data_IF_587625364452
#
_entry.id   IF_587625364452
#
_cell.length_a   1.000
_cell.length_b   1.000
_cell.length_c   1.000
_cell.angle_alpha   90.00
_cell.angle_beta   90.00
_cell.angle_gamma   90.00
#
_symmetry.space_group_name_H-M   'P 1'
#
loop_
_entity.id
_entity.type
_entity.pdbx_description
1 polymer ?
#
# COMPACT_ATOMS: atom_id res chain seq x y z
N UNK A 1 -4.47 -56.70 6.93
CA UNK A 1 -4.95 -55.47 5.81
C UNK A 1 -4.09 -54.33 6.13
N UNK A 2 -3.45 -54.54 5.00
CA UNK A 2 -2.25 -53.04 4.47
C UNK A 2 -2.75 -52.46 3.80
N UNK A 3 -3.46 -51.10 3.67
CA UNK A 3 -3.01 -50.12 2.74
C UNK A 3 -1.80 -48.84 2.67
N UNK A 4 -1.16 -49.86 2.17
CA UNK A 4 0.25 -48.64 1.77
C UNK A 4 -0.45 -48.01 0.52
N UNK A 5 -0.65 -46.37 1.04
CA UNK A 5 -0.59 -45.51 -0.26
C UNK A 5 0.41 -44.89 -0.79
N UNK A 6 1.46 -45.39 -1.35
CA UNK A 6 2.33 -44.94 -2.17
C UNK A 6 2.45 -43.85 -3.32
N UNK A 7 1.96 -42.76 -2.63
CA UNK A 7 2.11 -41.74 -3.66
C UNK A 7 3.43 -41.26 -4.18
N UNK A 8 3.47 -41.92 -5.23
CA UNK A 8 5.08 -40.84 -5.98
C UNK A 8 4.49 -39.87 -6.10
N UNK A 9 5.21 -39.04 -5.47
CA UNK A 9 5.89 -37.53 -5.71
C UNK A 9 7.12 -38.10 -7.01
N UNK A 10 6.66 -37.85 -7.97
CA UNK A 10 7.57 -37.18 -9.27
C UNK A 10 8.33 -36.25 -8.95
N UNK A 11 9.39 -36.34 -8.71
CA UNK A 11 10.23 -34.97 -9.00
C UNK A 11 10.44 -34.63 -10.22
N UNK A 12 9.49 -33.51 -11.16
CA UNK A 12 9.71 -32.75 -12.42
C UNK A 12 10.55 -31.68 -12.19
N UNK A 13 12.41 -31.53 -11.45
CA UNK A 13 12.81 -30.45 -11.19
C UNK A 13 14.51 -30.74 -12.15
N UNK A 14 13.81 -31.75 -12.96
CA UNK A 14 15.18 -32.00 -14.18
C UNK A 14 15.28 -31.22 -15.28
N UNK A 15 14.78 -29.74 -15.61
CA UNK A 15 14.76 -28.80 -16.32
C UNK A 15 16.11 -28.80 -16.49
N UNK A 16 16.96 -28.43 -17.75
CA UNK A 16 18.37 -28.25 -18.05
C UNK A 16 18.67 -27.22 -17.88
N UNK A 17 20.15 -27.13 -17.88
CA UNK A 17 20.85 -26.04 -16.66
C UNK A 17 20.56 -24.50 -17.96
N UNK A 18 19.94 -24.55 -20.07
CA UNK A 18 19.93 -23.67 -20.30
C UNK A 18 18.32 -23.52 -20.39
N UNK A 19 17.53 -23.58 -19.51
CA UNK A 19 16.26 -23.10 -19.38
C UNK A 19 15.90 -21.99 -18.57
N UNK A 20 16.53 -21.74 -17.48
CA UNK A 20 16.24 -20.47 -16.83
C UNK A 20 16.80 -18.91 -17.42
N UNK A 21 17.52 -19.35 -18.29
CA UNK A 21 17.96 -17.60 -19.10
C UNK A 21 16.44 -17.64 -19.73
N UNK A 22 16.01 -18.42 -20.96
CA UNK A 22 14.99 -18.19 -21.17
C UNK A 22 13.52 -17.28 -20.66
N UNK A 23 13.61 -17.63 -19.30
CA UNK A 23 12.64 -17.55 -18.65
C UNK A 23 12.81 -15.74 -17.97
N UNK A 24 13.91 -15.54 -17.68
CA UNK A 24 14.01 -13.60 -17.92
C UNK A 24 13.76 -13.20 -19.18
N UNK A 25 14.14 -13.55 -20.27
CA UNK A 25 14.24 -12.97 -21.21
C UNK A 25 12.18 -12.95 -21.62
N UNK A 26 11.95 -14.36 -21.71
CA UNK A 26 10.66 -14.25 -21.46
C UNK A 26 9.66 -13.13 -20.61
N UNK A 27 9.89 -13.35 -19.05
CA UNK A 27 9.14 -12.10 -18.21
C UNK A 27 9.36 -10.88 -19.18
N UNK A 28 10.50 -10.38 -18.57
CA UNK A 28 10.92 -8.98 -19.24
C UNK A 28 9.90 -8.76 -21.01
N UNK A 29 10.01 -9.72 -21.46
CA UNK A 29 9.23 -9.45 -22.99
C UNK A 29 7.50 -9.41 -22.35
N UNK A 30 7.23 -10.27 -21.54
CA UNK A 30 5.54 -9.85 -21.24
C UNK A 30 5.35 -8.46 -20.67
N UNK A 31 5.91 -8.47 -19.79
CA UNK A 31 6.32 -6.95 -18.56
C UNK A 31 6.52 -5.98 -19.80
N UNK A 32 7.16 -5.64 -21.05
CA UNK A 32 7.39 -4.68 -22.07
C UNK A 32 6.29 -4.78 -22.79
N UNK A 33 5.77 -6.03 -23.21
CA UNK A 33 4.20 -5.90 -23.93
C UNK A 33 3.02 -5.61 -23.21
N UNK A 34 2.87 -5.79 -22.00
CA UNK A 34 2.05 -5.12 -20.36
C UNK A 34 2.46 -3.55 -20.40
N UNK A 35 3.62 -3.05 -20.74
CA UNK A 35 3.75 -1.88 -20.40
C UNK A 35 3.41 -1.18 -21.75
N UNK A 36 3.76 -1.38 -23.10
CA UNK A 36 3.05 -0.85 -24.23
C UNK A 36 1.60 -0.91 -24.07
N UNK A 37 0.75 -1.79 -24.14
CA UNK A 37 -0.50 -2.53 -24.16
C UNK A 37 -1.35 -1.12 -23.37
N UNK A 38 -0.73 -1.10 -22.10
CA UNK A 38 -1.87 -0.14 -20.98
C UNK A 38 -1.22 0.83 -20.99
N UNK A 39 -0.17 1.59 -21.40
CA UNK A 39 0.22 2.60 -22.17
C UNK A 39 -0.01 3.63 -23.28
N UNK A 40 -0.63 2.35 -24.29
CA UNK A 40 -1.62 2.92 -25.02
C UNK A 40 -2.86 3.13 -25.18
N UNK A 41 -3.24 2.71 -24.11
CA UNK A 41 -4.68 2.19 -23.60
C UNK A 41 -4.94 3.93 -22.94
N UNK A 42 -4.09 4.07 -22.11
CA UNK A 42 -3.87 5.67 -21.34
C UNK A 42 -3.75 6.80 -22.20
N UNK A 43 -2.70 6.78 -23.53
CA UNK A 43 -2.44 7.67 -24.54
C UNK A 43 -3.84 7.40 -25.26
N UNK A 44 -4.56 6.68 -25.86
CA UNK A 44 -6.13 6.49 -26.49
C UNK A 44 -6.87 7.44 -25.51
N UNK A 45 -6.46 7.32 -24.38
CA UNK A 45 -7.54 7.80 -23.14
C UNK A 45 -7.81 9.72 -23.26
N UNK A 46 -6.21 9.76 -22.89
CA UNK A 46 -5.57 11.05 -22.70
C UNK A 46 -5.67 11.92 -24.41
N UNK A 47 -5.75 11.54 -25.35
CA UNK A 47 -6.32 12.01 -26.41
C UNK A 47 -7.65 12.17 -26.66
N UNK A 48 -8.55 11.26 -26.18
CA UNK A 48 -10.02 11.06 -26.55
C UNK A 48 -10.30 12.19 -25.56
N UNK A 49 -9.93 12.43 -24.44
CA UNK A 49 -10.61 13.50 -23.61
C UNK A 49 -9.92 14.91 -23.94
N UNK A 50 -8.62 14.89 -24.75
CA UNK A 50 -8.73 16.12 -25.54
C UNK A 50 -9.07 16.87 -26.48
N UNK A 51 -9.26 15.56 -27.20
CA UNK A 51 -10.59 15.57 -28.38
C UNK A 51 -11.88 16.08 -28.46
N UNK A 52 -12.39 16.04 -26.66
CA UNK A 52 -14.04 16.05 -26.46
C UNK A 52 -13.42 17.76 -25.99
N UNK A 53 -12.88 18.22 -25.59
CA UNK A 53 -12.27 19.66 -25.16
C UNK A 53 -12.02 21.11 -26.49
N UNK A 54 -12.27 20.39 -27.76
CA UNK A 54 -12.46 21.15 -28.30
C UNK A 54 -13.54 22.53 -27.92
N UNK A 55 -13.45 23.76 -28.39
CA UNK A 55 -14.42 24.33 -27.52
C UNK A 55 -15.73 24.81 -28.21
N UNK A 56 -16.78 23.43 -28.36
CA UNK A 56 -18.35 24.18 -27.91
C UNK A 56 -18.19 25.44 -27.69
N UNK A 57 -17.59 26.75 -28.43
CA UNK A 57 -18.43 27.54 -28.07
C UNK A 57 -20.15 27.84 -28.24
N UNK A 58 -20.57 27.54 -26.67
CA UNK A 58 -21.63 27.55 -27.06
C UNK A 58 -21.89 28.70 -27.63
N UNK A 59 -22.80 27.74 -29.19
CA UNK A 59 -23.28 28.78 -30.22
C UNK A 59 -24.51 29.41 -29.59
N UNK A 60 -24.35 30.46 -29.03
CA UNK A 60 -25.07 31.65 -27.93
C UNK A 60 -26.30 31.57 -28.52
N UNK A 61 -27.34 30.00 -28.12
CA UNK A 61 -28.00 30.24 -28.41
C UNK A 61 -29.07 31.50 -27.63
N UNK A 62 -29.51 32.61 -28.52
CA UNK A 62 -30.16 33.62 -27.48
C UNK A 62 -31.26 33.39 -26.80
N UNK A 63 -31.98 32.24 -27.33
CA UNK A 63 -33.02 31.57 -26.24
C UNK A 63 -32.80 31.19 -24.68
N UNK A 64 -31.34 30.62 -25.03
CA UNK A 64 -31.13 30.28 -23.59
C UNK A 64 -30.29 31.20 -22.99
N UNK A 65 -29.41 32.12 -23.70
CA UNK A 65 -29.06 33.12 -22.72
C UNK A 65 -30.23 34.37 -22.52
N UNK A 66 -31.15 34.36 -22.73
CA UNK A 66 -32.26 35.21 -22.41
C UNK A 66 -33.12 34.41 -21.47
N UNK A 67 -33.61 33.15 -21.34
CA UNK A 67 -33.87 32.48 -20.28
C UNK A 67 -32.56 32.43 -18.42
N UNK A 68 -31.66 32.62 -18.88
CA UNK A 68 -30.37 32.74 -18.39
C UNK A 68 -30.53 34.14 -17.48
N UNK A 69 -30.93 35.10 -18.07
CA UNK A 69 -31.37 36.38 -17.61
C UNK A 69 -32.36 37.10 -16.89
N UNK A 70 -33.45 35.57 -17.14
CA UNK A 70 -34.46 36.26 -15.67
C UNK A 70 -33.84 35.86 -14.31
N UNK A 71 -33.94 37.13 -13.37
CA UNK A 71 -33.53 37.33 -12.42
C UNK A 71 -34.29 36.30 -11.37
N UNK A 72 -35.33 36.03 -11.38
CA UNK A 72 -36.49 34.86 -10.73
C UNK A 72 -35.90 33.54 -11.30
N UNK A 73 -35.26 33.47 -11.97
CA UNK A 73 -34.88 32.01 -12.74
C UNK A 73 -33.44 31.25 -12.54
N UNK A 74 -33.55 30.65 -10.96
CA UNK A 74 -32.79 30.11 -10.71
C UNK A 74 -33.11 28.74 -11.11
N UNK A 75 -31.86 28.37 -12.24
CA UNK A 75 -31.81 26.92 -12.57
C UNK A 75 -31.10 25.97 -11.78
N UNK A 76 -30.59 26.58 -11.05
CA UNK A 76 -29.73 25.34 -9.72
C UNK A 76 -30.69 24.70 -8.96
N UNK A 77 -31.91 25.49 -8.37
CA UNK A 77 -32.72 25.03 -7.24
C UNK A 77 -33.92 23.98 -8.14
N UNK A 78 -34.31 22.68 -7.61
CA UNK A 78 -34.80 21.53 -8.05
C UNK A 78 -36.09 22.11 -8.66
N UNK A 79 -36.46 23.48 -7.31
CA UNK A 79 -38.16 23.97 -7.66
C UNK A 79 -38.30 24.89 -9.35
N UNK A 80 -37.57 25.54 -8.89
CA UNK A 80 -37.12 26.30 -10.54
C UNK A 80 -37.36 25.65 -11.49
N UNK A 81 -36.49 24.64 -11.90
CA UNK A 81 -35.96 23.50 -12.60
C UNK A 81 -37.21 22.96 -13.13
N UNK A 82 -38.06 22.54 -12.01
CA UNK A 82 -39.43 21.37 -12.20
C UNK A 82 -40.65 22.75 -12.60
N UNK A 83 -40.50 24.27 -12.10
CA UNK A 83 -41.65 25.07 -12.68
C UNK A 83 -41.33 25.15 -14.54
N UNK A 84 -39.89 25.70 -14.47
CA UNK A 84 -39.65 25.79 -16.04
C UNK A 84 -40.07 24.58 -16.74
N UNK A 85 -40.16 23.37 -16.47
CA UNK A 85 -39.69 22.18 -17.42
C UNK A 85 -41.71 22.13 -17.57
N UNK A 86 -42.56 22.38 -16.30
CA UNK A 86 -43.85 22.50 -16.47
C UNK A 86 -44.59 23.57 -17.14
N UNK A 87 -43.69 24.87 -17.00
CA UNK A 87 -44.28 25.95 -18.02
C UNK A 87 -44.13 26.10 -19.29
N UNK A 88 -43.09 25.07 -19.77
CA UNK A 88 -42.49 24.91 -21.33
C UNK A 88 -43.32 24.07 -21.90
N UNK A 89 -43.48 22.87 -20.94
CA UNK A 89 -44.96 21.71 -21.53
C UNK A 89 -46.63 22.55 -21.71
N UNK A 90 -46.45 23.51 -20.84
CA UNK A 90 -47.79 24.22 -21.18
C UNK A 90 -47.81 24.91 -22.51
N UNK A 91 -46.83 25.58 -22.58
CA UNK A 91 -46.72 26.50 -23.91
C UNK A 91 -46.22 25.96 -25.12
N UNK A 92 -45.53 24.86 -25.33
CA UNK A 92 -45.38 23.81 -26.10
C UNK A 92 -46.17 22.10 -26.26
N UNK A 93 -47.52 21.94 -26.29
CA UNK A 93 -47.71 20.73 -25.44
C UNK A 93 -47.76 19.50 -26.70
N UNK A 94 -47.26 19.94 -28.09
CA UNK A 94 -47.10 19.37 -29.43
C UNK A 94 -45.69 18.63 -29.10
N UNK A 95 -44.40 19.06 -28.20
CA UNK A 95 -42.94 18.70 -28.22
C UNK A 95 -42.58 18.47 -26.82
N UNK A 96 -43.14 16.95 -25.93
CA UNK A 96 -42.74 16.80 -24.65
C UNK A 96 -41.48 16.56 -24.74
N UNK A 97 -40.45 16.57 -25.35
CA UNK A 97 -39.42 16.00 -25.59
C UNK A 97 -38.42 17.26 -25.75
N UNK A 98 -39.06 18.85 -25.85
CA UNK A 98 -38.59 19.83 -26.02
C UNK A 98 -37.74 20.41 -24.43
N UNK A 99 -38.75 20.21 -23.73
CA UNK A 99 -38.82 20.94 -22.27
C UNK A 99 -37.40 19.72 -21.92
N UNK A 100 -36.86 19.19 -21.86
CA UNK A 100 -35.96 18.45 -21.56
C UNK A 100 -34.91 18.70 -22.48
N UNK A 101 -34.74 18.64 -23.74
CA UNK A 101 -33.53 19.15 -24.42
C UNK A 101 -33.40 20.48 -24.31
N UNK A 102 -34.14 21.59 -23.84
CA UNK A 102 -33.52 22.78 -22.92
C UNK A 102 -33.06 23.14 -21.70
N UNK A 103 -33.30 22.29 -21.19
CA UNK A 103 -33.07 21.87 -19.65
C UNK A 103 -31.76 21.42 -19.90
N UNK A 104 -31.28 20.33 -20.57
CA UNK A 104 -30.06 19.73 -20.88
C UNK A 104 -28.81 21.01 -21.34
N UNK A 105 -29.57 21.27 -22.45
CA UNK A 105 -28.92 22.74 -22.99
C UNK A 105 -28.45 23.96 -21.96
N UNK A 106 -29.02 24.12 -20.93
CA UNK A 106 -28.83 24.63 -20.04
C UNK A 106 -27.62 24.37 -18.98
N UNK A 107 -28.31 23.27 -18.72
CA UNK A 107 -26.91 22.57 -17.61
C UNK A 107 -25.63 22.33 -18.32
N UNK A 108 -25.58 21.78 -19.84
CA UNK A 108 -24.52 21.67 -20.72
C UNK A 108 -23.83 23.53 -20.66
N UNK A 109 -24.63 24.60 -20.89
CA UNK A 109 -24.06 26.10 -21.08
C UNK A 109 -23.61 26.58 -19.93
N UNK A 110 -24.31 25.92 -18.55
CA UNK A 110 -24.32 26.86 -17.32
C UNK A 110 -22.14 25.73 -16.73
N UNK A 111 -22.52 24.62 -17.15
CA UNK A 111 -21.07 23.76 -16.86
C UNK A 111 -19.97 23.95 -18.29
N UNK A 112 -20.21 24.33 -19.37
CA UNK A 112 -19.46 25.07 -20.13
C UNK A 112 -18.54 26.39 -19.34
N UNK A 113 -19.23 27.49 -18.62
CA UNK A 113 -19.27 28.51 -18.47
C UNK A 113 -18.62 28.44 -16.75
N UNK A 114 -18.52 27.76 -16.22
CA UNK A 114 -18.08 26.94 -14.94
C UNK A 114 -16.65 26.77 -15.46
N UNK A 115 -16.61 25.77 -16.51
CA UNK A 115 -15.20 25.31 -17.25
C UNK A 115 -14.68 26.63 -17.39
N UNK A 116 -15.26 27.61 -18.17
CA UNK A 116 -14.68 28.99 -18.67
C UNK A 116 -14.17 29.98 -18.12
N UNK A 117 -15.15 29.84 -16.30
CA UNK A 117 -14.48 30.53 -15.46
C UNK A 117 -12.93 30.19 -14.87
N UNK A 118 -13.18 28.95 -14.98
CA UNK A 118 -12.55 28.45 -13.70
C UNK A 118 -11.19 28.13 -14.59
N UNK A 119 -11.12 28.38 -16.18
CA UNK A 119 -9.98 28.11 -16.92
C UNK A 119 -9.56 29.98 -17.17
N UNK A 120 -10.47 31.04 -16.84
CA UNK A 120 -10.11 31.89 -16.31
C UNK A 120 -9.39 32.97 -15.16
N UNK A 121 -9.59 32.09 -14.45
CA UNK A 121 -9.21 32.23 -12.97
C UNK A 121 -8.18 31.34 -12.85
N UNK A 122 -7.34 30.57 -13.95
CA UNK A 122 -6.30 29.63 -13.96
C UNK A 122 -6.07 28.49 -13.40
N UNK A 123 -7.32 27.90 -12.83
CA UNK A 123 -7.61 26.99 -12.20
C UNK A 123 -7.54 25.17 -13.04
N UNK A 124 -7.89 25.82 -14.16
CA UNK A 124 -7.46 24.71 -15.59
C UNK A 124 -6.59 24.90 -16.75
N UNK A 125 -5.66 24.52 -16.10
CA UNK A 125 -4.31 24.13 -16.98
C UNK A 125 -4.46 22.46 -17.38
N UNK A 126 -4.78 22.50 -18.51
CA UNK A 126 -4.35 21.42 -19.33
C UNK A 126 -3.11 20.68 -19.44
N UNK A 127 -2.94 19.26 -19.76
CA UNK A 127 -1.27 19.15 -19.59
C UNK A 127 -0.63 19.97 -20.92
N UNK A 128 -0.03 20.63 -20.27
CA UNK A 128 0.77 21.55 -21.10
C UNK A 128 2.60 21.04 -20.44
N UNK A 129 3.48 21.47 -21.11
CA UNK A 129 4.75 21.16 -20.86
C UNK A 129 5.23 21.61 -19.40
N UNK A 130 4.92 22.65 -19.11
CA UNK A 130 5.30 23.08 -17.98
C UNK A 130 4.14 22.35 -16.29
N UNK A 131 3.41 22.23 -16.91
CA UNK A 131 2.01 20.83 -15.66
C UNK A 131 3.26 19.47 -15.54
N UNK A 132 3.53 19.38 -17.12
CA UNK A 132 4.17 17.95 -17.14
C UNK A 132 5.55 17.93 -16.22
N UNK A 133 6.33 19.16 -16.05
CA UNK A 133 7.62 19.46 -15.60
C UNK A 133 7.40 19.22 -13.84
N UNK A 134 6.08 19.93 -13.70
CA UNK A 134 5.41 19.90 -12.41
C UNK A 134 5.12 18.32 -11.64
N UNK A 135 4.67 17.83 -12.43
CA UNK A 135 4.12 16.66 -11.95
C UNK A 135 5.41 15.52 -12.16
N UNK A 136 6.18 15.35 -13.12
CA UNK A 136 7.57 15.13 -12.94
C UNK A 136 8.34 15.17 -11.52
N UNK A 137 8.56 16.21 -10.93
CA UNK A 137 8.87 16.90 -9.45
C UNK A 137 8.04 16.00 -8.64
N UNK A 138 6.48 15.67 -8.58
CA UNK A 138 5.94 15.69 -7.53
C UNK A 138 6.01 14.13 -7.54
N UNK A 139 5.90 13.65 -9.20
CA UNK A 139 6.53 11.84 -9.28
C UNK A 139 7.65 11.85 -8.45
N UNK A 140 8.59 12.01 -8.76
CA UNK A 140 10.39 12.06 -7.94
C UNK A 140 9.73 11.61 -6.44
N UNK A 141 9.51 12.93 -5.55
CA UNK A 141 9.48 13.10 -4.42
C UNK A 141 8.34 11.91 -3.73
N UNK A 142 6.84 11.11 -4.71
CA UNK A 142 6.73 9.98 -4.08
C UNK A 142 7.40 9.13 -4.45
N UNK A 143 8.16 8.31 -5.64
CA UNK A 143 9.19 7.66 -5.85
C UNK A 143 10.31 7.85 -4.48
N UNK A 144 10.65 8.38 -4.00
CA UNK A 144 11.26 8.55 -2.85
C UNK A 144 10.89 8.23 -2.01
N UNK A 145 9.72 8.70 -1.52
CA UNK A 145 8.53 7.98 -0.43
C UNK A 145 8.58 6.78 -0.70
N UNK A 146 7.82 6.36 -1.65
CA UNK A 146 7.61 4.86 -1.86
C UNK A 146 9.07 3.93 -1.56
N UNK A 147 10.48 4.26 -1.88
CA UNK A 147 11.49 3.57 -2.22
C UNK A 147 11.89 3.63 -0.47
N UNK A 148 12.15 4.94 0.29
CA UNK A 148 12.21 4.93 1.87
C UNK A 148 11.15 4.10 2.50
N UNK A 149 10.02 4.11 2.39
CA UNK A 149 8.75 3.14 3.20
C UNK A 149 9.37 1.72 2.80
N UNK A 150 9.22 1.35 1.50
CA UNK A 150 9.52 0.23 0.81
C UNK A 150 10.62 -1.08 1.50
N UNK A 151 11.82 0.42 1.65
CA UNK A 151 13.26 -0.32 2.30
C UNK A 151 13.43 -0.39 3.76
N UNK A 152 12.30 0.25 4.53
CA UNK A 152 12.29 0.49 6.30
C UNK A 152 10.89 -0.94 6.09
N UNK A 153 10.21 -0.91 5.61
CA UNK A 153 9.09 -1.88 5.73
C UNK A 153 9.55 -3.06 5.77
N UNK A 154 10.34 -3.43 4.62
CA UNK A 154 10.81 -4.34 4.71
C UNK A 154 12.14 -4.98 5.05
N UNK A 155 13.08 -4.29 5.72
CA UNK A 155 13.93 -4.72 7.41
C UNK A 155 12.87 -4.30 8.37
N UNK A 156 11.88 -3.74 8.74
CA UNK A 156 11.44 -4.13 10.19
C UNK A 156 10.57 -5.35 10.03
N UNK A 157 10.05 -5.89 8.58
CA UNK A 157 9.33 -6.99 8.67
C UNK A 157 10.32 -8.59 8.72
N UNK A 158 11.79 -7.98 8.62
CA UNK A 158 12.86 -9.05 8.87
C UNK A 158 12.66 -9.04 10.22
N UNK A 159 13.42 -7.87 10.89
CA UNK A 159 13.42 -7.71 12.23
C UNK A 159 12.73 -8.32 13.06
N UNK A 160 11.06 -7.60 12.86
CA UNK A 160 9.86 -8.33 13.67
C UNK A 160 9.72 -10.20 13.69
N UNK A 161 9.81 -10.29 12.36
CA UNK A 161 9.56 -11.36 12.23
C UNK A 161 10.64 -12.89 13.10
N UNK A 162 12.45 -12.15 12.90
CA UNK A 162 13.45 -12.92 13.73
C UNK A 162 12.87 -12.98 15.11
N UNK A 163 12.77 -11.48 15.63
CA UNK A 163 13.01 -11.43 17.21
C UNK A 163 11.95 -11.92 17.51
N UNK A 164 10.53 -11.86 16.87
CA UNK A 164 9.24 -13.44 17.39
C UNK A 164 9.80 -14.66 17.17
N UNK A 165 10.41 -15.32 16.21
CA UNK A 165 10.92 -16.73 16.05
C UNK A 165 12.08 -17.58 16.95
N UNK A 166 12.70 -16.04 17.60
CA UNK A 166 14.12 -15.84 18.45
C UNK A 166 12.66 -16.32 19.65
N UNK A 167 11.92 -15.69 19.98
CA UNK A 167 11.19 -15.28 21.14
C UNK A 167 10.31 -17.02 21.39
N UNK A 168 10.00 -17.23 20.07
CA UNK A 168 9.25 -18.40 20.35
C UNK A 168 10.19 -19.81 20.78
N UNK A 169 11.24 -19.73 20.14
CA UNK A 169 12.43 -20.64 20.14
C UNK A 169 12.74 -20.60 21.34
N UNK A 170 12.84 -19.60 22.27
CA UNK A 170 13.33 -19.63 23.88
C UNK A 170 12.19 -20.04 24.51
N UNK A 171 10.83 -20.70 24.29
CA UNK A 171 9.80 -20.97 24.91
C UNK A 171 9.35 -19.39 26.40
N UNK A 172 9.94 -18.62 25.66
CA UNK A 172 9.16 -17.43 26.97
C UNK A 172 7.74 -17.33 26.81
N UNK A 173 7.20 -17.37 27.79
CA UNK A 173 5.81 -16.96 27.96
C UNK A 173 5.28 -16.02 27.63
N UNK A 174 4.01 -16.08 26.95
CA UNK A 174 3.42 -14.37 26.58
C UNK A 174 3.19 -13.59 27.79
N UNK A 175 3.45 -12.46 27.44
CA UNK A 175 2.87 -11.20 28.66
C UNK A 175 1.55 -11.49 29.50
N UNK A 176 0.66 -11.99 28.68
CA UNK A 176 -0.89 -12.63 29.25
C UNK A 176 -0.68 -13.93 30.32
N UNK A 177 0.14 -14.41 29.98
CA UNK A 177 0.96 -15.84 30.18
C UNK A 177 1.39 -15.74 31.86
N UNK A 178 2.30 -14.93 31.58
CA UNK A 178 3.01 -14.27 33.04
C UNK A 178 2.10 -13.79 33.78
N UNK A 179 1.30 -12.43 33.03
CA UNK A 179 0.05 -12.09 34.13
C UNK A 179 -0.63 -13.08 34.62
N UNK A 180 -1.59 -14.07 33.75
CA UNK A 180 -2.58 -14.71 34.21
C UNK A 180 -1.83 -16.11 35.80
N UNK A 181 -0.35 -16.17 35.56
CA UNK A 181 0.42 -17.05 36.64
C UNK A 181 0.65 -15.81 37.53
N UNK A 182 0.85 -14.60 37.24
CA UNK A 182 1.29 -13.97 38.49
C UNK A 182 -0.13 -14.13 39.37
N UNK A 183 -1.46 -13.78 38.83
CA UNK A 183 -2.70 -13.25 39.44
C UNK A 183 -3.28 -14.24 40.14
N UNK A 184 -2.84 -16.04 39.73
CA UNK A 184 -3.09 -17.28 40.14
C UNK A 184 -2.08 -17.30 41.55
N UNK A 185 -0.84 -17.15 41.13
CA UNK A 185 0.11 -17.04 42.57
C UNK A 185 -0.49 -16.04 43.55
N UNK A 186 -0.87 -14.76 43.29
CA UNK A 186 -1.78 -14.07 44.41
C UNK A 186 -3.02 -14.30 45.16
N UNK A 187 -3.86 -15.72 44.50
CA UNK A 187 -4.54 -16.63 44.87
C UNK A 187 -4.82 -17.25 46.21
N UNK A 188 -3.12 -17.72 46.06
CA UNK A 188 -2.46 -18.59 46.88
C UNK A 188 -1.91 -18.17 48.28
N UNK A 189 -1.41 -16.74 48.54
CA UNK A 189 -0.50 -16.37 49.20
C UNK A 189 -1.23 -15.62 50.33
N UNK A 190 -1.12 -16.04 51.34
CA UNK A 190 -1.48 -15.41 53.01
C UNK A 190 -0.75 -13.84 53.40
N UNK A 191 0.13 -13.48 53.10
CA UNK A 191 0.81 -12.67 53.41
C UNK A 191 0.77 -10.96 52.96
N UNK A 192 0.24 -10.30 53.41
CA UNK A 192 -0.10 -9.10 53.37
C UNK A 192 0.81 -8.24 52.37
N UNK A 193 1.84 -8.03 52.80
CA UNK A 193 3.03 -7.46 51.91
C UNK A 193 3.40 -8.12 50.69
N UNK A 194 3.38 -9.18 50.66
CA UNK A 194 3.67 -10.15 49.11
C UNK A 194 2.97 -9.80 48.01
N UNK A 195 1.58 -9.72 49.02
CA UNK A 195 0.10 -9.10 47.92
C UNK A 195 0.76 -8.22 47.46
N UNK A 196 0.82 -6.93 47.94
CA UNK A 196 1.23 -5.57 47.34
C UNK A 196 2.22 -5.53 46.66
N UNK A 197 3.36 -6.07 46.30
CA UNK A 197 4.42 -6.40 45.53
C UNK A 197 4.07 -6.99 44.31
N UNK A 198 2.95 -8.05 44.71
CA UNK A 198 2.48 -9.04 43.63
C UNK A 198 1.49 -8.48 42.42
N UNK A 199 1.22 -7.49 43.43
CA UNK A 199 0.21 -6.09 42.78
C UNK A 199 0.41 -5.44 41.88
N UNK A 200 1.52 -4.66 42.57
CA UNK A 200 2.38 -3.77 41.43
C UNK A 200 2.93 -4.15 40.35
N UNK A 201 3.86 -5.39 40.37
CA UNK A 201 4.20 -6.73 39.57
C UNK A 201 3.01 -6.80 38.61
N UNK A 202 1.86 -7.17 38.78
CA UNK A 202 0.40 -7.77 38.11
C UNK A 202 0.07 -6.17 37.42
N UNK A 203 0.13 -5.09 37.75
CA UNK A 203 -0.24 -3.88 37.56
C UNK A 203 0.99 -3.21 36.67
N UNK A 204 2.10 -3.39 36.36
CA UNK A 204 3.07 -3.20 35.45
C UNK A 204 3.25 -3.95 34.30
N UNK A 205 2.67 -5.32 34.94
CA UNK A 205 2.24 -6.34 33.63
C UNK A 205 1.60 -5.86 32.60
N UNK A 206 0.37 -5.28 33.32
CA UNK A 206 -1.09 -5.09 32.85
C UNK A 206 -0.68 -3.63 32.02
N UNK A 207 -0.18 -3.23 32.44
CA UNK A 207 0.16 -1.88 31.95
C UNK A 207 1.39 -2.12 30.50
N UNK A 208 1.90 -3.15 30.79
CA UNK A 208 3.18 -3.32 29.51
C UNK A 208 1.68 -4.37 28.68
N UNK A 209 0.84 -4.88 29.17
CA UNK A 209 -0.22 -5.53 28.04
C UNK A 209 -1.02 -4.61 27.40
N UNK A 210 -1.32 -3.65 28.17
CA UNK A 210 -2.37 -2.30 27.25
C UNK A 210 -1.45 -1.71 26.65
N UNK A 211 -0.11 -1.62 26.93
CA UNK A 211 0.92 -0.27 26.14
C UNK A 211 1.26 -1.19 24.67
N UNK A 212 1.35 -2.66 25.31
CA UNK A 212 1.30 -3.13 23.73
C UNK A 212 0.13 -3.45 23.05
N UNK A 213 -1.13 -3.56 23.39
CA UNK A 213 -2.09 -3.52 23.54
C UNK A 213 -2.59 -2.68 22.26
N UNK A 214 -2.17 -1.17 22.90
CA UNK A 214 -2.50 0.18 22.07
C UNK A 214 -1.54 0.20 20.69
N UNK A 215 -0.16 -0.07 20.78
CA UNK A 215 0.45 -0.46 20.10
C UNK A 215 0.35 -1.50 19.03
N UNK A 216 -0.15 -2.72 18.97
CA UNK A 216 -0.65 -3.21 17.88
C UNK A 216 -1.77 -2.45 17.51
N UNK A 217 -3.04 -1.82 17.87
CA UNK A 217 -4.20 -1.03 17.40
C UNK A 217 -3.15 -0.14 16.48
N UNK A 218 -2.48 0.43 17.00
CA UNK A 218 -1.75 1.56 16.15
C UNK A 218 -1.14 1.08 14.79
N UNK A 219 -0.25 -0.09 15.01
CA UNK A 219 0.18 -0.71 13.51
C UNK A 219 -0.82 -1.18 12.64
N UNK A 220 -2.15 -1.69 13.46
CA UNK A 220 -3.02 -2.68 12.48
C UNK A 220 -4.48 -1.24 12.19
N UNK A 221 -4.29 -0.13 12.54
CA UNK A 221 -5.16 1.20 12.50
C UNK A 221 -5.13 1.32 10.86
N UNK A 222 -6.14 0.99 9.88
CA UNK A 222 -5.42 2.05 8.43
C UNK A 222 -4.88 3.13 8.82
N UNK A 223 -4.33 3.39 7.55
CA UNK A 223 -3.47 4.56 7.37
C UNK A 223 -4.58 5.78 7.30
N UNK A 224 -5.45 5.90 6.32
CA UNK A 224 -6.05 7.13 6.43
C UNK A 224 -6.77 7.36 7.66
N UNK A 225 -7.37 6.24 9.04
CA UNK A 225 -8.05 6.62 10.06
C UNK A 225 -6.58 7.49 10.91
N UNK A 226 -5.56 7.00 10.82
CA UNK A 226 -4.15 7.73 11.63
C UNK A 226 -4.19 9.23 11.25
N UNK A 227 -3.98 9.36 9.37
CA UNK A 227 -3.88 10.39 8.86
C UNK A 227 -5.19 11.41 9.48
N UNK A 228 -6.54 11.01 9.43
CA UNK A 228 -7.17 11.84 9.86
C UNK A 228 -7.21 12.49 11.45
N UNK A 229 -6.80 11.30 12.30
CA UNK A 229 -6.72 11.78 13.44
C UNK A 229 -5.85 13.14 13.66
N UNK A 230 -4.65 13.25 13.17
CA UNK A 230 -3.63 13.81 13.23
C UNK A 230 -4.13 15.27 12.28
N UNK A 231 -4.85 15.47 11.40
CA UNK A 231 -4.70 16.39 10.79
C UNK A 231 -5.49 17.98 11.29
N UNK A 232 -5.68 17.78 12.53
CA UNK A 232 -5.96 18.82 12.97
C UNK A 232 -5.51 19.62 13.93
N UNK A 233 -3.27 19.23 14.33
CA UNK A 233 -2.85 19.66 15.09
C UNK A 233 -1.45 19.39 14.27
N UNK A 234 -0.58 18.63 13.40
CA UNK A 234 0.87 18.55 13.31
C UNK A 234 0.76 19.60 11.81
N UNK A 235 2.17 20.19 11.74
CA UNK A 235 2.83 20.26 10.03
C UNK A 235 2.65 18.70 9.42
N UNK A 236 1.62 17.98 8.72
CA UNK A 236 1.82 16.96 8.35
C UNK A 236 1.85 16.88 6.72
N UNK A 237 2.52 17.98 6.41
CA UNK A 237 3.25 18.26 5.37
C UNK A 237 4.73 18.29 5.31
N UNK A 238 4.85 17.36 5.93
CA UNK A 238 6.23 16.92 6.30
C UNK A 238 6.31 15.66 5.26
N UNK A 239 7.48 15.34 4.43
CA UNK A 239 7.83 13.54 3.81
C UNK A 239 7.81 13.09 5.11
N UNK A 240 9.01 13.65 6.31
CA UNK A 240 8.92 12.49 6.95
C UNK A 240 7.70 11.53 7.88
N UNK A 241 6.60 12.49 7.78
CA UNK A 241 5.31 12.05 8.42
C UNK A 241 4.40 11.16 7.81
N UNK A 242 4.38 11.55 6.03
CA UNK A 242 4.10 10.88 5.21
C UNK A 242 4.90 9.05 4.85
N UNK A 243 6.21 9.13 5.51
CA UNK A 243 6.98 7.58 5.45
C UNK A 243 6.93 7.27 6.71
N UNK A 244 6.75 7.69 8.09
CA UNK A 244 6.27 7.19 9.14
C UNK A 244 4.69 6.61 9.60
N UNK A 245 3.93 7.23 8.68
CA UNK A 245 2.83 6.52 8.52
C UNK A 245 2.74 5.64 7.37
N UNK A 246 3.60 5.21 6.39
CA UNK A 246 3.91 4.53 5.39
C UNK A 246 3.88 3.27 5.88
N UNK A 247 5.08 3.11 6.32
CA UNK A 247 5.91 2.21 7.66
C UNK A 247 4.87 1.16 8.58
N UNK A 248 4.13 2.13 9.27
CA UNK A 248 3.09 1.93 10.41
C UNK A 248 1.93 1.87 10.30
N UNK A 249 1.10 2.35 9.53
CA UNK A 249 -0.98 2.43 9.40
C UNK A 249 -1.18 1.71 8.48
N UNK A 250 -0.65 0.53 7.84
CA UNK A 250 -1.56 -0.14 6.64
C UNK A 250 -1.54 -1.19 6.85
N UNK A 251 -0.77 -1.80 8.47
CA UNK A 251 -0.70 -3.12 8.79
C UNK A 251 0.01 -3.92 7.97
N UNK A 252 0.92 -3.70 7.03
CA UNK A 252 1.42 -4.57 6.18
C UNK A 252 2.75 -4.79 6.86
N UNK A 253 3.42 -3.89 7.75
CA UNK A 253 4.39 -4.47 8.53
C UNK A 253 4.35 -5.71 9.75
N UNK A 254 3.19 -5.85 9.68
CA UNK A 254 2.79 -6.81 10.68
C UNK A 254 2.46 -8.13 9.85
N UNK A 255 1.31 -7.97 8.46
CA UNK A 255 1.15 -8.71 7.80
C UNK A 255 2.37 -9.60 7.22
N UNK A 256 3.33 -8.56 6.89
CA UNK A 256 4.33 -9.36 6.02
C UNK A 256 5.28 -9.70 7.08
N UNK A 257 5.58 -9.38 8.36
CA UNK A 257 6.27 -9.93 9.23
C UNK A 257 5.69 -11.78 9.81
N UNK A 258 4.19 -11.63 9.72
CA UNK A 258 3.44 -12.49 10.28
C UNK A 258 3.93 -13.62 9.03
N UNK A 259 3.58 -13.23 7.84
CA UNK A 259 4.12 -14.20 6.74
C UNK A 259 5.69 -14.43 6.36
N UNK A 260 6.66 -13.86 6.92
CA UNK A 260 8.13 -13.76 7.04
C UNK A 260 8.16 -15.06 8.31
N UNK A 261 7.38 -14.79 9.18
CA UNK A 261 7.72 -15.78 10.70
C UNK A 261 7.02 -16.99 10.37
N UNK A 262 6.17 -17.01 9.51
CA UNK A 262 5.78 -18.81 9.16
C UNK A 262 6.33 -19.22 8.05
N UNK A 263 7.33 -18.41 7.28
CA UNK A 263 8.62 -19.24 6.77
C UNK A 263 9.47 -19.48 7.53
N UNK A 264 10.10 -18.84 8.47
CA UNK A 264 10.81 -19.15 9.32
C UNK A 264 10.32 -20.26 10.49
N UNK A 265 9.05 -20.73 10.75
CA UNK A 265 8.91 -21.75 11.37
C UNK A 265 8.15 -23.19 10.64
N UNK A 266 7.82 -22.90 9.23
CA UNK A 266 7.90 -23.95 8.47
C UNK A 266 9.36 -24.38 8.13
N UNK A 267 10.68 -23.30 7.66
CA UNK A 267 12.09 -23.84 7.14
C UNK A 267 12.39 -24.91 8.76
N UNK A 268 12.63 -24.34 9.81
CA UNK A 268 12.73 -24.25 10.85
C UNK A 268 12.10 -26.15 10.97
N UNK A 269 11.55 -26.53 10.83
CA UNK A 269 11.10 -28.04 10.92
C UNK A 269 11.43 -28.94 9.61
N UNK A 270 12.82 -28.54 8.81
CA UNK A 270 12.52 -29.16 7.53
C UNK A 270 13.91 -30.34 8.19
N UNK A 271 14.27 -31.46 7.41
CA UNK A 271 15.31 -32.26 7.58
C UNK A 271 17.06 -32.05 7.97
N UNK A 272 16.54 -30.99 6.96
CA UNK A 272 18.38 -30.65 6.90
C UNK A 272 18.63 -29.56 8.02
N UNK A 273 17.62 -29.26 8.99
CA UNK A 273 17.99 -28.53 10.43
C UNK A 273 18.60 -29.25 11.11
N UNK A 274 18.18 -30.93 11.60
CA UNK A 274 18.82 -31.58 11.86
C UNK A 274 19.97 -31.89 11.77
N UNK A 275 20.39 -32.22 10.41
CA UNK A 275 21.29 -32.52 10.00
C UNK A 275 22.52 -31.40 10.07
N UNK A 276 22.49 -30.20 9.88
CA UNK A 276 22.79 -29.25 10.51
C UNK A 276 23.26 -29.20 11.99
N UNK A 277 22.26 -29.36 12.72
CA UNK A 277 23.15 -29.63 14.51
C UNK A 277 23.80 -30.77 14.31
N UNK A 278 23.72 -31.60 13.48
CA UNK A 278 24.83 -33.12 13.86
C UNK A 278 26.00 -32.93 13.20
N UNK A 279 26.13 -31.97 11.87
CA UNK A 279 27.33 -31.39 11.49
C UNK A 279 27.75 -30.29 12.66
N UNK A 280 27.70 -30.13 14.13
CA UNK A 280 27.93 -29.12 14.63
C UNK A 280 27.81 -27.66 14.63
N UNK A 281 26.77 -27.21 14.34
CA UNK A 281 26.31 -25.89 14.12
C UNK A 281 25.33 -25.64 15.41
N UNK A 282 25.32 -24.48 15.96
CA UNK A 282 25.40 -23.73 16.97
C UNK A 282 23.48 -24.09 16.81
N UNK A 283 22.59 -24.39 17.86
CA UNK A 283 20.96 -23.96 18.19
C UNK A 283 20.59 -24.01 19.55
N UNK A 284 21.77 -22.93 20.15
CA UNK A 284 20.86 -21.83 21.13
C UNK A 284 20.67 -21.01 20.92
N UNK A 285 19.23 -20.51 21.21
CA UNK A 285 19.02 -19.52 20.46
C UNK A 285 18.29 -18.35 21.78
N UNK A 286 18.83 -18.63 22.83
CA UNK A 286 18.99 -17.79 24.57
C UNK A 286 20.29 -16.55 23.73
N UNK A 287 19.86 -15.30 24.30
CA UNK A 287 20.34 -14.28 24.14
C UNK A 287 21.80 -13.96 25.10
N UNK A 288 22.71 -13.53 24.87
CA UNK A 288 24.56 -13.80 25.51
C UNK A 288 24.99 -15.10 25.61
N UNK A 289 24.02 -16.24 25.74
CA UNK A 289 24.95 -17.07 25.59
C UNK A 289 26.52 -17.16 24.38
N UNK A 290 27.56 -17.64 24.56
CA UNK A 290 28.77 -18.19 23.69
C UNK A 290 27.91 -18.73 22.35
N UNK A 291 27.43 -19.70 22.10
CA UNK A 291 27.03 -19.94 21.15
C UNK A 291 25.32 -19.54 20.68
N UNK A 292 24.89 -18.34 21.81
CA UNK A 292 23.91 -17.81 21.80
C UNK A 292 23.58 -16.50 20.35
N UNK A 293 22.11 -16.37 19.78
CA UNK A 293 22.06 -15.78 19.13
C UNK A 293 21.96 -13.99 19.94
N UNK A 294 22.98 -13.29 19.52
CA UNK A 294 23.22 -12.24 19.52
C UNK A 294 21.95 -10.72 19.55
N UNK A 295 21.87 -9.91 20.25
CA UNK A 295 20.74 -8.88 19.85
C UNK A 295 21.05 -8.37 18.47
N UNK A 296 22.27 -8.16 18.82
CA UNK A 296 22.70 -7.09 17.99
C UNK A 296 22.83 -7.57 16.35
N UNK A 297 22.96 -8.80 16.38
CA UNK A 297 22.58 -9.93 15.14
C UNK A 297 21.25 -9.74 14.32
N UNK A 298 20.13 -9.51 14.75
CA UNK A 298 19.01 -9.51 14.34
C UNK A 298 18.87 -8.21 14.23
N UNK A 299 19.15 -6.94 14.79
CA UNK A 299 19.03 -5.55 14.63
C UNK A 299 20.29 -4.80 13.45
N UNK A 300 21.08 -5.92 13.26
CA UNK A 300 22.02 -5.28 11.86
C UNK A 300 21.57 -5.35 10.67
N UNK A 301 21.44 -4.26 9.63
CA UNK A 301 21.06 -4.03 8.62
C UNK A 301 20.79 -5.41 7.78
N UNK A 302 22.32 -6.21 7.67
CA UNK A 302 23.00 -7.28 6.89
C UNK A 302 22.70 -8.08 8.23
N UNK A 303 21.48 -9.25 8.43
CA UNK A 303 21.17 -10.03 9.16
C UNK A 303 21.87 -11.42 9.19
N UNK A 304 22.96 -11.77 9.66
CA UNK A 304 24.05 -12.85 9.27
C UNK A 304 24.33 -13.29 11.17
N UNK A 305 24.01 -14.84 11.05
CA UNK A 305 24.68 -16.12 11.94
C UNK A 305 25.28 -16.44 11.89
N UNK A 306 26.76 -16.21 11.88
CA UNK A 306 27.75 -17.10 11.87
C UNK A 306 27.55 -18.50 12.66
N UNK A 307 27.98 -19.71 12.59
CA UNK A 307 27.89 -20.42 12.75
C UNK A 307 27.26 -21.17 13.33
N UNK A 308 25.62 -20.72 13.50
CA UNK A 308 24.65 -21.03 13.99
C UNK A 308 23.59 -21.67 12.83
N UNK A 309 22.61 -22.46 13.14
CA UNK A 309 21.57 -23.45 12.30
C UNK A 309 20.95 -22.25 12.31
N UNK A 310 20.16 -21.17 12.57
CA UNK A 310 19.26 -20.29 11.89
C UNK A 310 19.75 -19.43 11.07
N UNK A 311 20.84 -19.39 10.36
CA UNK A 311 21.31 -18.77 9.35
C UNK A 311 20.76 -19.48 8.00
N UNK A 312 20.85 -21.11 8.19
CA UNK A 312 20.45 -21.52 6.82
C UNK A 312 19.09 -21.58 6.81
N UNK A 313 18.41 -21.58 8.27
CA UNK A 313 16.73 -21.30 8.18
C UNK A 313 16.70 -19.74 7.58
N UNK A 314 17.21 -18.99 7.91
CA UNK A 314 16.84 -17.24 7.57
C UNK A 314 17.46 -17.23 6.09
N UNK A 315 18.21 -17.44 5.67
CA UNK A 315 18.37 -17.69 3.96
C UNK A 315 17.32 -18.23 3.34
N UNK A 316 17.18 -19.38 3.62
CA UNK A 316 15.63 -20.40 3.33
C UNK A 316 14.70 -19.69 3.38
N UNK A 317 14.02 -18.94 4.45
CA UNK A 317 13.04 -18.44 4.64
C UNK A 317 13.20 -16.97 4.01
N UNK A 318 14.38 -16.18 3.39
CA UNK A 318 14.53 -15.29 2.67
C UNK A 318 14.05 -15.18 1.12
N UNK A 319 14.92 -16.21 0.81
CA UNK A 319 14.47 -16.65 -0.33
C UNK A 319 12.92 -16.63 -1.15
N UNK A 320 12.55 -17.55 -0.11
CA UNK A 320 11.07 -17.74 -0.28
C UNK A 320 10.28 -16.57 -0.21
N UNK A 321 10.44 -15.45 0.43
CA UNK A 321 9.81 -14.27 1.04
C UNK A 321 10.45 -13.64 0.08
N UNK A 322 11.14 -13.14 -1.25
CA UNK A 322 11.52 -12.49 -2.27
C UNK A 322 10.15 -12.30 -3.24
N UNK A 323 9.64 -13.45 -3.41
CA UNK A 323 8.28 -13.71 -4.00
C UNK A 323 7.13 -13.21 -3.65
N UNK A 324 7.03 -12.83 -2.52
CA UNK A 324 5.79 -12.04 -1.90
C UNK A 324 6.69 -10.13 -1.60
N UNK A 325 7.12 -9.83 -2.71
CA UNK A 325 7.54 -8.58 -2.50
C UNK A 325 7.23 -7.92 -3.35
N UNK A 326 6.40 -8.71 -4.94
CA UNK A 326 5.60 -8.17 -5.76
C UNK A 326 4.25 -7.53 -4.87
N UNK A 327 4.04 -8.54 -4.28
CA UNK A 327 2.23 -8.15 -3.37
C UNK A 327 2.46 -7.14 -2.19
N UNK A 328 3.55 -7.13 -1.71
CA UNK A 328 3.91 -5.96 -0.79
C UNK A 328 4.28 -4.76 -1.49
N UNK A 329 4.62 -4.64 -3.00
CA UNK A 329 4.91 -3.38 -3.16
C UNK A 329 3.31 -2.69 -3.72
N UNK A 330 2.52 -3.81 -4.24
CA UNK A 330 1.38 -2.90 -4.80
C UNK A 330 0.15 -2.72 -3.33
N UNK A 331 0.15 -3.06 -2.66
CA UNK A 331 -0.12 -2.53 -1.12
C UNK A 331 0.28 -1.31 -0.38
N UNK A 332 1.82 -1.33 -0.66
CA UNK A 332 2.75 -0.14 -0.23
C UNK A 332 2.06 1.24 -1.22
N UNK A 333 2.37 1.17 -2.77
CA UNK A 333 1.74 1.94 -3.08
C UNK A 333 0.25 2.58 -2.99
N UNK A 334 -0.67 1.74 -2.78
CA UNK A 334 -2.29 1.63 -2.94
C UNK A 334 -1.94 2.73 -0.90
N UNK A 335 -1.27 2.18 -0.30
CA UNK A 335 -1.51 2.52 0.87
C UNK A 335 -1.00 4.33 0.93
N UNK A 336 0.43 4.16 0.22
CA UNK A 336 0.58 5.81 0.07
C UNK A 336 -0.38 6.25 -0.70
N UNK A 337 -0.63 6.26 -2.08
CA UNK A 337 -2.02 7.06 -2.40
C UNK A 337 -2.73 7.40 -1.65
N UNK A 338 -3.75 6.61 -0.84
CA UNK A 338 -4.66 7.12 -0.07
C UNK A 338 -3.88 7.76 1.21
N UNK A 339 -2.81 7.85 1.47
CA UNK A 339 -1.92 8.51 2.68
C UNK A 339 -2.04 10.07 2.25
N UNK A 340 -1.49 10.20 1.42
CA UNK A 340 -1.53 11.61 0.48
C UNK A 340 -2.58 12.28 0.80
N UNK A 341 -3.83 11.42 -0.28
CA UNK A 341 -4.88 12.07 -0.64
C UNK A 341 -5.82 12.58 1.06
N UNK A 342 -5.58 11.67 2.05
CA UNK A 342 -6.36 12.10 3.58
C UNK A 342 -5.12 12.81 4.06
N UNK A 343 -4.23 13.32 4.12
CA UNK A 343 -3.69 14.20 4.63
C UNK A 343 -3.50 15.89 3.79
N UNK A 344 -4.02 15.41 2.59
CA UNK A 344 -4.09 16.74 1.62
C UNK A 344 -3.25 17.86 1.64
N UNK A 345 -1.54 17.10 1.18
CA UNK A 345 -0.52 17.41 1.43
C UNK A 345 -0.32 18.35 0.19
N UNK A 346 -0.21 19.42 0.31
CA UNK A 346 -0.28 20.42 -1.45
C UNK A 346 1.16 19.88 -1.69
N UNK A 347 1.26 19.76 -3.56
CA UNK A 347 2.37 19.83 -3.94
C UNK A 347 2.51 18.39 -4.14
N UNK A 348 2.09 17.40 -3.59
CA UNK A 348 2.07 15.80 -3.55
C UNK A 348 1.15 15.37 -4.90
N UNK A 349 1.92 14.32 -5.56
CA UNK A 349 1.44 13.55 -6.69
C UNK A 349 -0.15 13.26 -6.78
N UNK A 350 -0.52 12.65 -5.46
CA UNK A 350 -1.54 12.19 -4.90
C UNK A 350 -3.27 13.26 -5.31
N UNK A 351 -2.63 14.20 -4.53
CA UNK A 351 -3.07 14.83 -4.04
C UNK A 351 -3.82 16.08 -5.21
N UNK A 352 -2.60 16.14 -5.76
CA UNK A 352 -2.80 17.26 -7.57
C UNK A 352 -3.99 15.92 -8.68
N UNK A 353 -3.52 14.72 -8.23
CA UNK A 353 -4.34 13.67 -8.86
C UNK A 353 -5.87 14.03 -8.45
N UNK A 354 -6.22 13.89 -7.05
CA UNK A 354 -7.58 14.50 -6.27
C UNK A 354 -8.20 16.26 -6.51
N UNK A 355 -7.35 16.82 -7.23
CA UNK A 355 -7.47 18.01 -7.23
C UNK A 355 -8.33 18.21 -8.69
N UNK A 356 -7.61 17.12 -9.55
CA UNK A 356 -7.93 17.31 -11.28
C UNK A 356 -8.99 16.32 -11.14
N UNK A 357 -9.23 15.28 -10.68
CA UNK A 357 -10.56 14.61 -10.59
C UNK A 357 -12.21 15.80 -10.05
N UNK A 358 -11.82 16.49 -9.32
CA UNK A 358 -12.52 17.37 -8.87
C UNK A 358 -13.32 18.62 -10.15
N UNK A 359 -11.90 18.86 -10.31
CA UNK A 359 -12.22 19.97 -11.78
C UNK A 359 -12.21 18.92 -13.13
N UNK A 360 -12.63 18.06 -13.10
CA UNK A 360 -12.37 17.11 -14.37
C UNK A 360 -11.67 16.91 -15.50
N UNK A 361 -10.53 17.34 -15.12
CA UNK A 361 -9.24 17.08 -15.71
C UNK A 361 -8.55 16.23 -16.15
N UNK A 362 -9.73 15.00 -16.65
CA UNK A 362 -8.67 13.82 -16.97
C UNK A 362 -7.57 13.40 -17.50
N UNK A 363 -7.24 14.25 -18.36
CA UNK A 363 -5.76 14.37 -19.13
C UNK A 363 -4.48 13.99 -18.06
N UNK A 364 -4.69 14.82 -17.05
CA UNK A 364 -3.44 14.89 -16.37
C UNK A 364 -4.14 13.91 -14.85
N UNK A 365 -4.83 13.34 -14.74
CA UNK A 365 -5.26 12.51 -14.26
C UNK A 365 -5.34 11.20 -14.35
N UNK A 366 -4.99 10.61 -15.64
CA UNK A 366 -5.05 9.54 -16.90
C UNK A 366 -3.01 9.28 -16.73
N UNK A 367 -2.43 10.84 -16.96
CA UNK A 367 -0.81 10.96 -16.86
C UNK A 367 -0.58 10.74 -15.67
N UNK A 368 -1.12 10.76 -14.88
CA UNK A 368 -0.51 10.54 -13.15
C UNK A 368 -0.99 8.92 -13.12
N UNK A 369 -1.79 8.57 -13.50
CA UNK A 369 -2.21 6.88 -13.06
C UNK A 369 -1.33 6.36 -13.89
N UNK A 370 -1.12 6.71 -15.03
CA UNK A 370 0.27 5.63 -16.00
C UNK A 370 1.37 5.77 -15.35
N UNK A 371 1.82 7.32 -14.70
CA UNK A 371 3.52 7.15 -13.86
C UNK A 371 2.70 5.97 -12.46
N UNK A 372 2.30 6.42 -12.58
CA UNK A 372 2.02 5.02 -11.38
C UNK A 372 1.88 3.67 -11.41
N UNK A 373 1.15 3.04 -12.56
CA UNK A 373 1.55 2.38 -13.09
C UNK A 373 3.11 1.74 -13.43
N UNK A 374 3.23 2.41 -14.34
CA UNK A 374 4.96 2.37 -14.29
C UNK A 374 5.92 2.11 -13.24
N UNK A 375 5.69 2.90 -11.88
CA UNK A 375 6.32 2.61 -10.70
C UNK A 375 6.38 0.93 -10.41
N UNK A 376 4.67 0.69 -10.24
CA UNK A 376 4.24 -1.43 -10.20
C UNK A 376 4.78 -1.71 -11.45
N UNK A 377 4.80 -1.56 -12.27
CA UNK A 377 5.64 -2.33 -13.59
C UNK A 377 7.29 -2.29 -12.90
N UNK A 378 7.84 -1.45 -13.07
CA UNK A 378 9.68 -1.04 -12.48
C UNK A 378 9.58 -2.14 -11.38
N UNK A 379 8.77 -2.24 -10.35
CA UNK A 379 8.98 -2.74 -8.75
C UNK A 379 8.66 -4.05 -9.40
N UNK A 380 8.10 -4.83 -9.82
CA UNK A 380 7.62 -5.92 -10.59
C UNK A 380 8.43 -6.54 -11.09
N UNK A 381 9.67 -5.87 -12.12
CA UNK A 381 11.03 -6.38 -12.82
C UNK A 381 11.57 -6.42 -12.20
N UNK A 382 12.32 -5.35 -10.91
CA UNK A 382 13.26 -5.05 -9.89
C UNK A 382 13.22 -6.53 -8.97
N UNK A 383 11.42 -7.02 -8.77
CA UNK A 383 11.60 -7.85 -8.11
C UNK A 383 11.67 -9.58 -8.51
N UNK A 384 11.56 -9.39 -9.71
CA UNK A 384 12.07 -10.43 -10.56
C UNK A 384 13.62 -11.06 -10.63
N UNK A 385 14.02 -9.85 -11.15
CA UNK A 385 15.68 -9.58 -11.24
C UNK A 385 16.12 -10.05 -9.99
N UNK A 386 15.80 -9.88 -8.70
CA UNK A 386 16.13 -9.82 -7.92
C UNK A 386 16.19 -11.54 -7.40
N UNK A 387 15.11 -11.77 -7.85
CA UNK A 387 14.33 -13.38 -7.29
C UNK A 387 15.50 -13.96 -8.32
N UNK A 388 16.20 -13.71 -9.48
CA UNK A 388 16.77 -14.55 -9.82
C UNK A 388 18.36 -14.31 -9.99
N UNK A 389 18.56 -13.77 -9.71
CA UNK A 389 20.09 -13.42 -9.12
C UNK A 389 20.25 -14.11 -7.96
N UNK A 390 19.23 -14.19 -6.97
CA UNK A 390 19.53 -14.99 -6.00
C UNK A 390 19.18 -16.59 -6.23
N UNK A 391 19.08 -16.98 -7.16
CA UNK A 391 18.14 -18.15 -7.46
C UNK A 391 19.47 -18.93 -7.86
N UNK A 392 20.12 -18.01 -9.06
CA UNK A 392 21.30 -18.65 -9.51
C UNK A 392 22.82 -18.63 -8.32
N UNK A 393 22.56 -17.77 -7.12
CA UNK A 393 23.44 -18.16 -6.42
C UNK A 393 23.47 -19.31 -5.45
N UNK A 394 22.25 -20.35 -5.44
CA UNK A 394 21.78 -20.98 -5.40
C UNK A 394 21.96 -22.64 -5.81
N UNK A 395 22.42 -22.17 -7.45
CA UNK A 395 22.35 -23.63 -8.10
C UNK A 395 23.77 -23.15 -8.27
N UNK A 396 24.33 -22.23 -8.21
CA UNK A 396 26.10 -22.64 -8.58
C UNK A 396 26.92 -22.53 -7.54
N UNK A 397 26.15 -23.28 -6.12
CA UNK A 397 26.96 -24.00 -5.05
C UNK A 397 26.32 -25.30 -4.61
#
# INVERSE_FOLDING_TARGET
MTHEVQNDARSTNDAPAGANDFSMKRKLTEHLLGIAFVSLIFLVLIFSVEAEKKPQNPAGNAEIEALLKLESLDAANPLHRALLRETLNVYYPGHPGRADSLLRAIDRYRAGRAKEIARKAGLYQGLSGGKLWQLAGMYLKFILAYLVVMLLTYYGVQTLAVLRFVRMKQNRDSCLAELANSLANIRLRKEISQIFSDLARSAGLLAKAAGKGIAYLVLFSPAYVIAYSFRTGFNTDTFFFLVLLGVISNGLLITYAQKFYTFLAAESRKGYVETAIVKGLHNNYRYGAADGISPRAILRWKKQFPGHVFQHIYLNARYQYLSTFKEQASFLITGLVIIEMALNIQGHLCYEMLQNILYKQFDVVFAIGLGIFWVVKATEIAADYWQEAETRKYENR
#
